data_IF_523650331576
#
_entry.id   IF_523650331576
#
_cell.length_a   1.000
_cell.length_b   1.000
_cell.length_c   1.000
_cell.angle_alpha   90.00
_cell.angle_beta   90.00
_cell.angle_gamma   90.00
#
_symmetry.space_group_name_H-M   'P 1'
#
loop_
_entity.id
_entity.type
_entity.pdbx_description
1 polymer ?
#
# COMPACT_ATOMS: atom_id res chain seq x y z
N UNK A 1 24.01 -39.59 -45.53
CA UNK A 1 23.19 -38.95 -44.43
C UNK A 1 22.69 -39.94 -42.77
N UNK A 2 23.26 -39.56 -41.99
CA UNK A 2 23.27 -40.38 -41.01
C UNK A 2 21.72 -41.03 -40.82
N UNK A 3 21.32 -42.29 -40.66
CA UNK A 3 20.28 -42.42 -40.00
C UNK A 3 19.67 -42.18 -38.34
N UNK A 4 19.14 -41.24 -38.27
CA UNK A 4 19.06 -40.54 -36.52
C UNK A 4 17.66 -41.87 -36.19
N UNK A 5 18.11 -42.32 -35.38
CA UNK A 5 17.06 -43.26 -34.76
C UNK A 5 16.02 -42.59 -33.62
N UNK A 6 14.54 -42.65 -33.16
CA UNK A 6 13.84 -41.99 -32.85
C UNK A 6 14.47 -41.78 -31.20
N UNK A 7 15.05 -42.72 -30.79
CA UNK A 7 15.21 -42.58 -29.22
C UNK A 7 16.63 -41.27 -29.45
N UNK A 8 17.54 -41.67 -30.53
CA UNK A 8 18.68 -40.29 -30.58
C UNK A 8 18.12 -39.11 -30.67
N UNK A 9 17.07 -39.04 -31.38
CA UNK A 9 15.81 -38.00 -31.82
C UNK A 9 15.24 -37.21 -30.69
N UNK A 10 14.69 -37.92 -29.89
CA UNK A 10 14.02 -37.14 -28.45
C UNK A 10 15.54 -36.86 -27.51
N UNK A 11 16.22 -37.72 -27.54
CA UNK A 11 17.59 -37.25 -26.32
C UNK A 11 18.45 -36.24 -26.91
N UNK A 12 18.59 -35.82 -28.19
CA UNK A 12 18.95 -34.57 -28.90
C UNK A 12 18.12 -33.15 -28.60
N UNK A 13 17.10 -33.61 -28.84
CA UNK A 13 15.45 -32.66 -28.26
C UNK A 13 15.24 -32.24 -26.85
N UNK A 14 15.80 -33.17 -25.80
CA UNK A 14 16.07 -33.36 -25.01
C UNK A 14 16.93 -32.22 -23.77
N UNK A 15 18.62 -32.63 -24.42
CA UNK A 15 19.35 -31.99 -24.07
C UNK A 15 19.45 -30.60 -24.96
N UNK A 16 18.74 -30.49 -26.09
CA UNK A 16 18.76 -28.81 -26.54
C UNK A 16 17.73 -28.11 -25.75
N UNK A 17 16.76 -28.39 -25.19
CA UNK A 17 15.92 -27.81 -24.57
C UNK A 17 16.78 -27.26 -22.91
N UNK A 18 16.80 -28.26 -22.41
CA UNK A 18 17.35 -28.46 -21.21
C UNK A 18 18.69 -27.65 -21.39
N UNK A 19 19.51 -27.65 -22.34
CA UNK A 19 20.71 -26.62 -22.36
C UNK A 19 19.86 -24.85 -22.80
N UNK A 20 19.17 -25.06 -23.45
CA UNK A 20 18.72 -23.08 -23.67
C UNK A 20 18.09 -22.36 -22.39
N UNK A 21 17.14 -23.94 -21.66
CA UNK A 21 16.51 -23.09 -20.48
C UNK A 21 17.40 -22.34 -19.18
N UNK A 22 18.62 -23.24 -19.12
CA UNK A 22 19.92 -23.38 -18.39
C UNK A 22 20.94 -22.08 -18.88
N UNK A 23 20.86 -22.01 -19.88
CA UNK A 23 21.69 -20.97 -20.40
C UNK A 23 20.70 -19.35 -20.14
N UNK A 24 19.51 -19.43 -20.61
CA UNK A 24 18.50 -18.80 -20.25
C UNK A 24 18.13 -18.02 -18.65
N UNK A 25 18.07 -19.15 -18.01
CA UNK A 25 17.86 -19.01 -16.38
C UNK A 25 18.86 -18.41 -16.12
N UNK A 26 20.46 -18.88 -16.23
CA UNK A 26 21.67 -18.48 -15.24
C UNK A 26 21.54 -17.03 -16.23
N UNK A 27 21.39 -16.38 -17.03
CA UNK A 27 21.54 -14.88 -17.37
C UNK A 27 19.97 -14.43 -17.24
N UNK A 28 19.25 -15.00 -16.43
CA UNK A 28 18.26 -14.63 -16.30
C UNK A 28 18.24 -13.28 -15.01
N UNK A 29 18.12 -11.99 -15.17
CA UNK A 29 18.28 -10.40 -13.88
C UNK A 29 17.02 -11.16 -13.16
N UNK A 30 17.67 -11.54 -11.74
CA UNK A 30 16.49 -11.54 -10.93
C UNK A 30 15.61 -11.06 -10.80
N UNK A 31 14.31 -11.47 -10.81
CA UNK A 31 13.16 -10.44 -10.17
C UNK A 31 13.62 -9.98 -8.83
N UNK A 32 14.47 -8.87 -8.24
CA UNK A 32 14.18 -8.31 -7.89
C UNK A 32 13.43 -7.01 -8.09
N UNK A 33 11.97 -7.27 -6.98
CA UNK A 33 11.27 -6.38 -6.45
C UNK A 33 12.07 -4.96 -6.78
N UNK A 34 11.39 -4.72 -8.01
CA UNK A 34 12.24 -3.19 -8.26
C UNK A 34 11.91 -2.34 -7.13
N UNK A 35 13.30 -1.41 -7.38
CA UNK A 35 13.77 -0.61 -6.00
C UNK A 35 13.51 0.70 -6.15
N UNK A 36 12.64 1.09 -7.20
CA UNK A 36 11.98 1.91 -7.12
C UNK A 36 10.43 1.71 -7.35
N UNK A 37 9.36 1.20 -6.17
CA UNK A 37 8.23 1.32 -5.07
C UNK A 37 7.79 2.65 -5.06
N UNK A 38 7.11 3.60 -5.43
CA UNK A 38 6.64 5.08 -4.93
C UNK A 38 6.65 5.26 -3.38
N UNK A 39 7.77 5.90 -3.39
CA UNK A 39 8.12 6.88 -2.15
C UNK A 39 6.83 7.42 -1.32
N UNK A 40 5.83 6.60 -0.62
CA UNK A 40 4.52 7.37 -0.25
C UNK A 40 4.91 8.31 0.48
N UNK A 41 5.61 9.22 0.36
CA UNK A 41 6.02 10.48 1.76
C UNK A 41 4.76 11.04 2.15
N UNK A 42 4.22 10.70 3.32
CA UNK A 42 3.52 11.33 4.15
C UNK A 42 3.45 12.49 4.12
N UNK A 43 2.56 13.67 3.48
CA UNK A 43 3.12 14.89 4.09
C UNK A 43 2.82 15.12 5.63
N UNK A 44 2.79 16.65 6.08
CA UNK A 44 2.65 16.55 7.47
C UNK A 44 0.80 16.52 7.90
N UNK A 45 1.19 16.52 8.98
CA UNK A 45 -0.24 16.39 9.44
C UNK A 45 -1.45 17.31 9.40
N UNK A 46 -2.03 17.41 8.99
CA UNK A 46 -3.04 18.21 8.41
C UNK A 46 -3.96 19.20 9.18
N UNK A 47 -3.92 18.84 10.72
CA UNK A 47 -4.12 19.69 11.91
C UNK A 47 -3.31 20.23 12.91
N UNK A 48 -1.80 20.27 12.16
CA UNK A 48 -0.99 20.58 13.17
C UNK A 48 -0.77 22.35 13.65
N UNK A 49 -1.75 22.72 12.88
CA UNK A 49 -1.63 23.89 12.56
C UNK A 49 -2.92 24.69 12.80
N UNK A 50 -4.18 23.73 12.99
CA UNK A 50 -5.23 24.51 13.73
C UNK A 50 -5.56 24.52 15.22
N UNK A 51 -6.21 25.37 15.85
CA UNK A 51 -6.52 25.52 17.19
C UNK A 51 -7.59 24.80 17.28
N UNK A 52 -7.56 23.64 18.59
CA UNK A 52 -8.20 23.09 18.87
C UNK A 52 -9.47 23.33 19.97
N UNK A 53 -10.60 23.11 19.79
CA UNK A 53 -11.64 23.48 20.95
C UNK A 53 -12.80 22.35 21.02
N UNK A 54 -12.70 21.82 22.51
CA UNK A 54 -13.57 21.29 22.48
C UNK A 54 -15.41 21.46 22.77
N UNK A 55 -15.98 20.74 21.63
CA UNK A 55 -17.71 21.24 22.23
C UNK A 55 -18.39 19.32 21.64
N UNK A 56 -20.00 20.65 22.01
CA UNK A 56 -21.19 19.37 21.77
C UNK A 56 -21.51 19.54 20.59
N UNK A 57 -21.51 18.33 20.30
CA UNK A 57 -22.77 18.37 19.49
C UNK A 57 -24.00 18.71 19.36
N UNK A 58 -24.36 19.52 17.96
CA UNK A 58 -25.95 20.53 18.57
C UNK A 58 -26.67 19.19 17.73
N UNK A 59 -26.96 18.28 17.45
CA UNK A 59 -28.42 18.13 16.48
C UNK A 59 -29.24 17.25 17.70
N UNK A 60 -29.12 16.20 17.95
CA UNK A 60 -29.61 14.82 18.55
C UNK A 60 -30.20 15.59 19.83
N UNK A 61 -29.38 16.47 20.50
CA UNK A 61 -29.59 16.35 22.27
C UNK A 61 -28.80 14.98 23.00
N UNK A 62 -28.03 13.84 22.34
CA UNK A 62 -27.49 12.76 22.93
C UNK A 62 -26.11 13.27 23.62
N UNK A 63 -25.99 14.33 22.95
CA UNK A 63 -24.85 15.09 23.74
C UNK A 63 -23.11 14.70 23.40
N UNK A 64 -22.92 14.05 22.50
CA UNK A 64 -21.97 13.49 21.70
C UNK A 64 -20.75 14.37 22.01
N UNK A 65 -19.79 14.13 22.34
CA UNK A 65 -18.49 15.07 22.62
C UNK A 65 -18.06 15.57 21.30
N UNK A 66 -17.25 16.50 20.71
CA UNK A 66 -16.47 16.72 19.34
C UNK A 66 -15.42 17.72 19.47
N UNK A 67 -14.21 17.52 19.00
CA UNK A 67 -13.17 18.72 18.68
C UNK A 67 -13.31 18.93 17.25
N UNK A 68 -13.46 20.54 17.51
CA UNK A 68 -13.36 21.13 16.55
C UNK A 68 -11.97 21.87 16.34
N UNK A 69 -11.63 21.99 15.34
CA UNK A 69 -10.28 22.35 14.53
C UNK A 69 -10.32 23.68 13.77
N UNK A 70 -9.91 24.59 14.08
CA UNK A 70 -10.06 26.16 13.44
C UNK A 70 -8.85 26.04 13.14
N UNK A 71 -8.44 27.04 11.80
CA UNK A 71 -7.17 28.32 10.93
C UNK A 71 -7.92 29.12 10.79
N UNK A 72 -7.37 30.25 11.04
CA UNK A 72 -7.92 31.43 10.61
C UNK A 72 -9.42 32.36 11.02
N UNK A 73 -9.84 31.59 12.21
CA UNK A 73 -11.04 31.87 12.81
C UNK A 73 -12.41 30.74 11.82
N UNK A 74 -11.73 29.94 10.76
CA UNK A 74 -12.50 28.91 9.87
C UNK A 74 -12.91 28.05 10.65
N UNK A 75 -13.32 26.99 10.25
CA UNK A 75 -13.59 25.75 11.25
C UNK A 75 -12.77 24.78 9.47
N UNK A 76 -12.03 23.78 10.32
CA UNK A 76 -11.59 23.45 9.04
C UNK A 76 -11.88 21.72 8.83
N UNK A 77 -12.23 21.80 10.28
CA UNK A 77 -12.09 20.08 10.65
C UNK A 77 -13.02 19.65 11.92
N UNK A 78 -13.37 18.93 12.18
CA UNK A 78 -14.30 17.81 13.02
C UNK A 78 -14.21 16.85 13.08
N UNK A 79 -13.92 16.14 14.51
CA UNK A 79 -14.02 14.63 14.87
C UNK A 79 -15.01 14.37 15.94
N UNK A 80 -15.14 13.37 16.42
CA UNK A 80 -15.52 12.80 17.51
C UNK A 80 -14.62 13.39 18.75
N UNK A 81 -14.84 13.40 19.96
CA UNK A 81 -14.09 13.37 21.27
C UNK A 81 -14.06 12.15 21.80
N UNK A 82 -12.93 11.65 21.80
CA UNK A 82 -12.49 10.19 21.99
C UNK A 82 -12.60 9.98 24.01
N UNK A 83 -13.16 11.10 24.49
CA UNK A 83 -12.90 11.31 26.37
C UNK A 83 -13.89 11.45 26.96
N UNK A 84 -14.90 11.46 25.66
CA UNK A 84 -16.10 11.52 25.92
C UNK A 84 -16.95 10.75 26.24
N UNK A 85 -17.81 10.14 27.38
CA UNK A 85 -18.56 8.96 27.85
C UNK A 85 -19.45 8.58 26.64
N UNK A 86 -19.56 9.37 26.19
CA UNK A 86 -21.28 9.44 25.21
C UNK A 86 -20.68 8.29 24.16
N UNK A 87 -19.70 9.25 23.73
CA UNK A 87 -19.27 8.35 22.20
C UNK A 87 -18.35 8.00 21.44
N UNK A 88 -17.01 8.37 22.74
CA UNK A 88 -15.93 7.67 22.60
C UNK A 88 -15.33 8.06 20.90
N UNK A 89 -15.33 9.04 20.50
CA UNK A 89 -14.69 9.38 19.40
C UNK A 89 -15.24 8.93 18.23
N UNK A 90 -16.71 8.56 17.82
CA UNK A 90 -17.76 8.00 17.42
C UNK A 90 -18.67 9.42 16.63
#
# INVERSE_FOLDING_TARGET
>A
MQKISRREFLKSLGIGTAGVALFEGASAVPALAKENLPDFKLGPFKLKRTKETASVCAYCGCGCGIIVYSENNKVVFIEGDPDNPINEGA
#
